data_IF_441332690232
#
_entry.id   IF_441332690232
#
_cell.length_a   1.000
_cell.length_b   1.000
_cell.length_c   1.000
_cell.angle_alpha   90.00
_cell.angle_beta   90.00
_cell.angle_gamma   90.00
#
_symmetry.space_group_name_H-M   'P 1'
#
loop_
_entity.id
_entity.type
_entity.pdbx_description
1 polymer ?
#
# COMPACT_ATOMS: atom_id res chain seq x y z
N UNK A 1 -46.92 11.20 -31.87
CA UNK A 1 -46.74 10.30 -30.65
C UNK A 1 -45.34 9.66 -30.85
N UNK A 2 -44.05 10.01 -30.10
CA UNK A 2 -42.37 9.05 -30.08
C UNK A 2 -42.93 8.47 -29.56
N UNK A 3 -42.22 6.89 -29.62
CA UNK A 3 -42.19 6.15 -28.94
C UNK A 3 -40.74 5.68 -27.98
N UNK A 4 -40.94 5.57 -26.68
CA UNK A 4 -40.51 5.70 -25.36
C UNK A 4 -39.34 4.30 -25.31
N UNK A 5 -39.01 4.36 -26.25
CA UNK A 5 -37.90 2.82 -26.18
C UNK A 5 -36.47 2.89 -26.23
N UNK A 6 -36.18 4.37 -26.56
CA UNK A 6 -34.34 4.70 -27.32
C UNK A 6 -33.91 4.92 -25.61
N UNK A 7 -35.11 5.36 -24.45
CA UNK A 7 -33.88 5.83 -23.10
C UNK A 7 -33.46 4.73 -22.73
N UNK A 8 -34.40 3.40 -22.59
CA UNK A 8 -33.89 2.46 -21.56
C UNK A 8 -32.41 1.63 -22.26
N UNK A 9 -31.70 1.67 -23.60
CA UNK A 9 -30.45 0.77 -24.01
C UNK A 9 -29.25 1.70 -23.95
N UNK A 10 -29.63 2.91 -23.68
CA UNK A 10 -28.44 3.84 -23.43
C UNK A 10 -27.70 3.72 -22.41
N UNK A 11 -28.58 3.31 -21.63
CA UNK A 11 -28.09 3.27 -20.20
C UNK A 11 -27.16 2.30 -19.34
N UNK A 12 -27.58 1.04 -20.24
CA UNK A 12 -27.12 0.21 -20.15
C UNK A 12 -25.08 -0.58 -20.57
N UNK A 13 -25.05 0.28 -21.87
CA UNK A 13 -23.83 0.10 -22.56
C UNK A 13 -22.84 1.05 -21.81
N UNK A 14 -22.94 1.99 -20.97
CA UNK A 14 -22.14 2.68 -20.09
C UNK A 14 -21.03 2.06 -18.70
N UNK A 15 -21.61 0.91 -18.71
CA UNK A 15 -21.66 0.36 -17.31
C UNK A 15 -20.61 -0.73 -17.20
N UNK A 16 -20.77 -1.22 -18.73
CA UNK A 16 -19.79 -2.50 -18.59
C UNK A 16 -18.56 -2.10 -19.17
N UNK A 17 -17.83 -1.36 -19.32
CA UNK A 17 -16.32 -1.10 -19.67
C UNK A 17 -15.58 -0.68 -18.32
N UNK A 18 -15.84 -0.87 -17.12
CA UNK A 18 -15.09 -0.66 -16.17
C UNK A 18 -14.61 -1.92 -15.69
N UNK A 19 -15.32 -3.21 -15.55
CA UNK A 19 -15.23 -4.49 -15.30
C UNK A 19 -13.93 -4.88 -15.68
N UNK A 20 -13.46 -4.83 -16.23
CA UNK A 20 -12.50 -5.23 -16.67
C UNK A 20 -11.09 -5.25 -16.19
N UNK A 21 -10.97 -4.47 -15.66
CA UNK A 21 -9.71 -3.52 -14.84
C UNK A 21 -9.55 -4.09 -13.49
N UNK A 22 -10.60 -3.98 -12.79
CA UNK A 22 -10.84 -4.96 -11.64
C UNK A 22 -10.60 -5.59 -10.92
N UNK A 23 -11.13 -6.85 -12.12
CA UNK A 23 -10.54 -8.50 -11.56
C UNK A 23 -9.44 -8.44 -11.54
N UNK A 24 -8.47 -8.02 -12.29
CA UNK A 24 -7.10 -8.26 -13.27
C UNK A 24 -6.33 -7.58 -11.86
N UNK A 25 -6.75 -6.86 -11.45
CA UNK A 25 -6.47 -5.93 -10.02
C UNK A 25 -6.40 -6.52 -8.39
N UNK A 26 -7.73 -7.24 -8.86
CA UNK A 26 -7.95 -7.94 -7.67
C UNK A 26 -6.92 -8.89 -7.09
N UNK A 27 -6.95 -9.68 -8.31
CA UNK A 27 -5.96 -11.52 -8.34
C UNK A 27 -4.30 -10.69 -8.36
N UNK A 28 -3.63 -9.64 -8.80
CA UNK A 28 -2.89 -8.83 -8.18
C UNK A 28 -2.57 -8.70 -6.50
N UNK A 29 -3.32 -8.14 -5.34
CA UNK A 29 -3.23 -7.77 -4.93
C UNK A 29 -3.44 -9.21 -3.46
N UNK A 30 -4.15 -9.79 -4.19
CA UNK A 30 -4.35 -11.04 -3.58
C UNK A 30 -3.45 -12.27 -3.41
N UNK A 31 -2.78 -12.11 -4.83
CA UNK A 31 -1.27 -12.85 -4.58
C UNK A 31 -0.34 -12.46 -3.99
N UNK A 32 -0.12 -10.78 -3.83
CA UNK A 32 0.67 -9.68 -3.03
C UNK A 32 0.54 -10.18 -1.99
N UNK A 33 -0.59 -9.93 -1.06
CA UNK A 33 -1.35 -10.34 -0.03
C UNK A 33 -0.39 -11.79 0.24
N UNK A 34 -0.95 -13.07 0.14
CA UNK A 34 -0.18 -13.97 0.18
C UNK A 34 0.98 -14.50 -0.08
N UNK A 35 1.81 -13.46 -0.65
CA UNK A 35 3.35 -13.33 -0.62
C UNK A 35 4.15 -12.41 0.98
N UNK A 36 3.09 -11.36 0.95
CA UNK A 36 3.11 -10.96 2.48
C UNK A 36 2.91 -11.33 3.78
N UNK A 37 2.20 -12.44 3.50
CA UNK A 37 1.98 -13.28 4.77
C UNK A 37 2.92 -14.39 4.67
N UNK A 38 3.58 -14.97 3.74
CA UNK A 38 4.68 -15.77 4.03
C UNK A 38 5.95 -15.24 4.57
N UNK A 39 5.82 -13.84 4.69
CA UNK A 39 7.22 -13.21 5.25
C UNK A 39 8.01 -12.69 3.73
N UNK A 40 7.52 -12.40 2.72
CA UNK A 40 8.46 -11.64 1.51
C UNK A 40 8.34 -9.98 2.37
N UNK A 41 9.36 -9.78 2.58
CA UNK A 41 9.49 -8.09 2.81
C UNK A 41 9.78 -6.73 2.08
N UNK A 42 9.52 -7.34 0.74
CA UNK A 42 9.46 -6.37 -0.60
C UNK A 42 7.54 -6.06 -0.71
N UNK A 43 7.13 -7.56 -0.88
CA UNK A 43 5.82 -7.61 -0.48
C UNK A 43 4.79 -6.88 0.15
N UNK A 44 5.73 -6.97 1.65
CA UNK A 44 5.04 -6.43 2.94
C UNK A 44 4.86 -4.70 2.50
N UNK A 45 5.55 -4.70 1.81
CA UNK A 45 6.28 -2.78 1.76
C UNK A 45 5.08 -2.24 0.73
N UNK A 46 5.16 -2.97 -0.32
CA UNK A 46 4.35 -3.12 -1.52
C UNK A 46 2.23 -2.96 -0.48
N UNK A 47 2.40 -4.44 -0.18
CA UNK A 47 0.65 -4.12 0.61
C UNK A 47 0.76 -3.06 1.33
N UNK A 48 1.90 -2.33 2.19
CA UNK A 48 2.02 -1.60 3.13
C UNK A 48 1.30 0.44 2.02
N UNK A 49 2.06 0.03 1.02
CA UNK A 49 2.05 1.12 -0.19
C UNK A 49 0.50 1.28 -0.53
N UNK A 50 -0.22 0.05 -0.90
CA UNK A 50 -1.62 -0.23 -1.61
C UNK A 50 -2.65 0.03 -0.55
N UNK A 51 -1.93 0.00 0.93
CA UNK A 51 -2.95 0.79 2.11
C UNK A 51 -2.59 2.06 2.43
N UNK A 52 -1.78 2.67 1.97
CA UNK A 52 -1.11 4.12 1.87
C UNK A 52 -1.80 4.67 1.05
N UNK A 53 -2.17 4.38 0.28
CA UNK A 53 -2.89 4.97 -0.75
C UNK A 53 -4.21 5.12 -1.63
N UNK A 54 -4.55 3.61 -1.23
CA UNK A 54 -6.04 2.59 -1.39
C UNK A 54 -5.91 2.82 -2.89
N UNK A 55 -5.07 1.69 -3.36
CA UNK A 55 -4.82 1.54 -4.90
C UNK A 55 -5.36 0.34 -5.09
N UNK A 56 -6.07 0.08 -6.07
CA UNK A 56 -6.60 -1.43 -6.20
C UNK A 56 -7.73 -1.89 -5.98
N UNK A 57 -8.40 -0.55 -5.57
CA UNK A 57 -10.08 -0.88 -5.25
C UNK A 57 -9.86 -1.55 -3.06
N UNK A 58 -8.89 -1.45 -2.31
CA UNK A 58 -8.17 -1.10 -1.66
C UNK A 58 -8.59 -0.10 -0.43
N UNK A 59 -9.38 0.16 0.58
CA UNK A 59 -10.12 1.36 0.84
C UNK A 59 -8.41 1.89 1.41
N UNK A 60 -8.15 3.73 1.76
CA UNK A 60 -7.17 3.70 2.94
C UNK A 60 -6.89 3.71 4.11
N UNK A 61 -6.04 2.68 4.26
CA UNK A 61 -5.70 2.73 5.32
C UNK A 61 -4.58 2.86 6.23
N UNK A 62 -4.07 4.08 6.79
CA UNK A 62 -2.59 4.28 7.25
C UNK A 62 -2.39 3.18 8.33
N UNK A 63 -3.16 2.55 9.20
CA UNK A 63 -2.78 1.82 10.60
C UNK A 63 -2.32 0.64 9.58
N UNK A 64 -2.94 0.25 8.95
CA UNK A 64 -2.66 -1.36 8.12
C UNK A 64 -1.54 -0.89 7.24
N UNK A 65 -1.15 -0.29 5.99
CA UNK A 65 0.26 0.04 6.04
C UNK A 65 1.22 0.57 6.56
N UNK A 66 0.99 1.10 8.00
CA UNK A 66 2.11 0.76 9.25
C UNK A 66 2.38 -0.74 9.49
N UNK A 67 1.25 -1.04 9.91
CA UNK A 67 1.29 -2.66 10.21
C UNK A 67 2.65 -3.21 8.98
N UNK A 68 1.80 -3.40 8.13
CA UNK A 68 2.79 -3.98 7.11
C UNK A 68 4.31 -3.47 6.85
N UNK A 69 4.21 -2.17 6.76
CA UNK A 69 6.11 -1.33 6.74
C UNK A 69 6.59 -1.73 8.29
N UNK A 70 5.74 -2.34 9.03
CA UNK A 70 6.73 -2.87 10.30
C UNK A 70 7.16 -4.11 10.10
N UNK A 71 6.32 -5.03 9.45
CA UNK A 71 7.10 -6.24 8.90
C UNK A 71 8.46 -6.47 7.74
N UNK A 72 8.15 -5.58 7.46
CA UNK A 72 8.86 -5.36 6.33
C UNK A 72 10.63 -4.70 6.59
N UNK A 73 10.35 -3.95 7.93
CA UNK A 73 11.55 -2.66 8.35
C UNK A 73 11.58 -3.79 9.55
N UNK A 74 11.18 -4.66 10.25
CA UNK A 74 11.85 -5.80 10.62
C UNK A 74 12.87 -6.70 10.27
N UNK A 75 12.52 -7.28 8.88
CA UNK A 75 13.56 -7.88 8.16
C UNK A 75 14.28 -6.63 7.21
N UNK A 76 14.97 -5.58 7.82
CA UNK A 76 15.89 -4.71 7.41
C UNK A 76 15.41 -3.88 6.06
N UNK A 77 14.01 -4.30 5.15
CA UNK A 77 14.04 -3.45 4.50
C UNK A 77 14.05 -1.73 4.69
N UNK A 78 14.57 -1.38 3.99
CA UNK A 78 15.24 0.25 4.37
C UNK A 78 14.36 1.35 3.85
N UNK A 79 13.38 1.30 2.90
CA UNK A 79 12.49 1.92 1.92
C UNK A 79 11.22 1.78 2.96
N UNK A 80 10.78 0.63 4.02
CA UNK A 80 9.76 0.45 4.91
C UNK A 80 10.14 1.28 6.01
N UNK A 81 10.89 1.31 6.08
CA UNK A 81 11.99 1.60 7.33
C UNK A 81 11.92 3.33 7.34
N UNK A 82 12.11 3.80 6.55
CA UNK A 82 11.70 4.87 6.51
C UNK A 82 10.51 5.36 5.86
N UNK A 83 9.72 4.72 5.34
CA UNK A 83 8.00 4.78 5.19
C UNK A 83 7.82 5.38 6.94
N UNK A 84 8.08 4.49 7.98
CA UNK A 84 7.50 4.30 9.32
C UNK A 84 8.22 5.41 10.01
N UNK A 85 9.30 6.15 9.49
CA UNK A 85 9.93 6.90 10.41
C UNK A 85 8.94 8.29 10.23
N UNK A 86 8.83 8.52 8.59
CA UNK A 86 7.85 9.46 8.11
C UNK A 86 6.39 9.87 8.90
N UNK A 87 5.85 8.24 8.43
CA UNK A 87 4.39 8.37 9.20
C UNK A 87 4.76 8.31 10.78
N UNK A 88 5.33 8.01 11.34
CA UNK A 88 6.03 8.61 12.96
C UNK A 88 6.06 10.00 13.20
N UNK A 89 6.65 10.48 12.40
CA UNK A 89 6.78 12.07 12.52
C UNK A 89 5.52 13.13 11.83
N UNK A 90 4.91 12.11 11.16
CA UNK A 90 3.81 13.14 10.96
C UNK A 90 2.26 12.76 11.69
N UNK A 91 2.42 11.89 12.13
CA UNK A 91 1.03 11.21 13.03
C UNK A 91 -0.28 10.62 12.46
N UNK A 92 0.43 9.87 10.99
CA UNK A 92 -0.45 9.46 10.30
C UNK A 92 -0.63 8.22 10.33
N UNK A 93 -1.33 8.20 10.75
CA UNK A 93 -1.89 5.80 10.86
C UNK A 93 -1.75 5.34 12.54
N UNK A 94 -0.31 6.02 12.97
CA UNK A 94 -0.08 5.99 13.90
C UNK A 94 0.15 7.21 15.19
N UNK A 95 0.20 7.57 16.84
CA UNK A 95 0.28 8.69 17.01
C UNK A 95 1.62 9.27 16.92
N UNK A 96 1.59 10.45 16.61
CA UNK A 96 3.06 10.94 16.72
C UNK A 96 3.88 11.26 17.65
N UNK A 97 4.87 10.07 17.20
CA UNK A 97 6.41 9.78 18.00
C UNK A 97 7.85 9.98 17.83
N UNK A 98 8.56 11.50 17.82
CA UNK A 98 9.34 11.83 17.49
C UNK A 98 10.75 10.71 17.47
N UNK A 99 10.50 10.17 18.63
CA UNK A 99 11.25 9.35 19.07
C UNK A 99 11.27 8.13 18.55
N UNK A 100 10.46 7.64 18.19
CA UNK A 100 10.28 6.38 17.08
C UNK A 100 10.34 6.56 15.79
N UNK A 101 10.04 7.54 15.32
CA UNK A 101 10.57 8.39 14.32
C UNK A 101 12.29 8.33 13.86
N UNK A 102 12.77 9.01 15.52
CA UNK A 102 14.40 8.90 14.47
C UNK A 102 14.78 7.32 14.87
N UNK A 103 14.25 6.73 15.57
CA UNK A 103 14.77 5.37 16.33
C UNK A 103 14.81 4.27 14.84
N UNK A 104 13.69 4.62 13.70
CA UNK A 104 13.48 3.74 12.81
C UNK A 104 14.29 4.50 11.70
N UNK A 105 14.48 5.90 11.28
CA UNK A 105 15.39 6.45 10.59
C UNK A 105 16.46 6.28 10.77
N UNK A 106 17.20 6.20 12.01
CA UNK A 106 18.70 5.92 12.43
C UNK A 106 19.01 4.52 12.07
N UNK A 107 17.96 3.63 12.38
CA UNK A 107 18.16 2.07 11.35
C UNK A 107 18.42 1.99 9.83
N UNK A 108 17.89 2.83 9.59
CA UNK A 108 17.94 2.68 7.83
C UNK A 108 19.42 3.54 7.93
N UNK A 109 20.09 4.50 8.33
CA UNK A 109 21.34 5.32 8.26
C UNK A 109 22.35 4.03 8.41
N UNK A 110 22.34 3.40 9.69
CA UNK A 110 22.95 2.49 10.40
C UNK A 110 23.78 1.32 9.42
N UNK A 111 22.56 1.14 8.53
CA UNK A 111 22.32 -0.02 7.39
C UNK A 111 23.06 0.64 6.26
N UNK A 112 22.60 1.80 6.11
CA UNK A 112 23.09 2.39 5.01
C UNK A 112 24.62 2.99 4.84
N UNK A 113 25.13 2.90 6.26
CA UNK A 113 26.54 3.47 6.35
C UNK A 113 27.61 2.34 6.20
N UNK A 114 27.10 1.05 6.45
CA UNK A 114 27.67 -0.37 6.71
C UNK A 114 28.11 -1.30 5.19
N UNK A 115 26.87 -0.84 4.37
CA UNK A 115 27.31 -0.95 2.81
C UNK A 115 28.96 -0.54 2.03
N UNK A 116 30.34 -0.45 2.13
CA UNK A 116 30.58 0.61 1.38
C UNK A 116 30.52 -0.52 0.36
N UNK A 117 30.37 0.10 -1.15
CA UNK A 117 30.58 -0.89 -2.43
C UNK A 117 31.66 -1.12 -2.47
N UNK A 118 31.63 -2.74 -2.57
CA UNK A 118 33.07 -3.89 -2.71
C UNK A 118 33.17 -3.52 -4.51
#
# INVERSE_FOLDING_TARGET
MPQRWTTLFVAAVLVAATAGVGAAQQEYTDELRAKAEQGDAEAQFDLGSIYEYGIGGVPQDQAEAVRWWRMAAEQGNLLASYGLALQYFNGNGVPQDDVFAHMWANRVVSFATLEPHA
#
